data_IF_728743876071
#
_entry.id   IF_728743876071
#
_cell.length_a   1.000
_cell.length_b   1.000
_cell.length_c   1.000
_cell.angle_alpha   90.00
_cell.angle_beta   90.00
_cell.angle_gamma   90.00
#
_symmetry.space_group_name_H-M   'P 1'
#
loop_
_entity.id
_entity.type
_entity.pdbx_description
1 polymer ?
#
# COMPACT_ATOMS: atom_id res chain seq x y z
N UNK A 1 42.30 22.24 -48.13
CA UNK A 1 40.75 21.81 -48.59
C UNK A 1 40.61 20.43 -47.77
N UNK A 2 39.39 20.42 -46.76
CA UNK A 2 38.65 19.60 -46.31
C UNK A 2 38.99 19.41 -45.07
N UNK A 3 38.14 19.35 -43.85
CA UNK A 3 36.72 20.03 -43.33
C UNK A 3 36.42 19.34 -42.31
N UNK A 4 35.95 19.87 -41.82
CA UNK A 4 34.85 20.17 -40.22
C UNK A 4 33.70 19.42 -39.84
N UNK A 5 34.11 18.62 -38.78
CA UNK A 5 32.86 17.91 -38.69
C UNK A 5 33.40 17.75 -36.67
N UNK A 6 32.82 18.66 -36.19
CA UNK A 6 31.40 18.87 -35.11
C UNK A 6 30.70 17.69 -35.37
N UNK A 7 30.61 17.21 -34.00
CA UNK A 7 28.80 16.81 -33.40
C UNK A 7 29.08 15.97 -32.30
N UNK A 8 29.34 15.99 -30.94
CA UNK A 8 27.76 15.50 -29.94
C UNK A 8 27.37 14.47 -30.49
N UNK A 9 27.45 13.36 -29.60
CA UNK A 9 26.21 12.49 -29.18
C UNK A 9 26.61 12.30 -27.44
N UNK A 10 26.22 13.00 -26.75
CA UNK A 10 26.35 12.57 -25.40
C UNK A 10 24.99 12.33 -24.67
N UNK A 11 24.08 11.27 -24.94
CA UNK A 11 22.81 11.65 -24.55
C UNK A 11 21.79 10.03 -24.45
N UNK A 12 22.80 9.32 -24.05
CA UNK A 12 22.25 8.10 -23.79
C UNK A 12 21.90 7.62 -22.20
N UNK A 13 20.63 7.62 -22.55
CA UNK A 13 19.35 6.95 -21.77
C UNK A 13 19.16 7.01 -20.12
N UNK A 14 18.87 8.20 -19.09
CA UNK A 14 18.53 7.62 -18.07
C UNK A 14 17.05 6.92 -18.20
N UNK A 15 17.24 6.11 -19.07
CA UNK A 15 16.14 5.28 -18.73
C UNK A 15 16.15 4.50 -17.44
N UNK A 16 15.32 3.91 -16.79
CA UNK A 16 15.08 3.35 -15.74
C UNK A 16 15.46 3.13 -14.43
N UNK A 17 15.27 4.02 -13.22
CA UNK A 17 15.33 4.61 -12.17
C UNK A 17 13.83 4.69 -11.56
N UNK A 18 12.89 4.07 -11.92
CA UNK A 18 11.46 4.07 -11.43
C UNK A 18 11.37 3.26 -10.12
N UNK A 19 12.44 3.20 -8.85
CA UNK A 19 13.10 2.28 -8.29
C UNK A 19 12.24 1.90 -7.28
N UNK A 20 12.30 0.77 -6.49
CA UNK A 20 11.75 0.14 -5.24
C UNK A 20 11.53 1.23 -3.97
N UNK A 21 11.87 2.41 -4.48
CA UNK A 21 12.34 3.33 -3.34
C UNK A 21 10.89 3.93 -3.31
N UNK A 22 10.02 4.26 -4.30
CA UNK A 22 8.68 4.55 -4.26
C UNK A 22 7.77 3.66 -3.47
N UNK A 23 7.55 2.35 -3.57
CA UNK A 23 7.14 1.20 -2.73
C UNK A 23 7.51 1.23 -1.16
N UNK A 24 8.59 1.40 -1.46
CA UNK A 24 9.18 1.83 0.20
C UNK A 24 8.12 3.15 1.00
N UNK A 25 7.85 3.75 0.47
CA UNK A 25 7.09 5.39 1.33
C UNK A 25 5.52 4.61 1.78
N UNK A 26 5.12 3.41 0.91
CA UNK A 26 3.82 3.22 1.35
C UNK A 26 3.60 1.97 1.80
N UNK A 27 4.65 1.51 1.88
CA UNK A 27 4.71 0.33 2.61
C UNK A 27 4.25 0.29 4.05
N UNK A 28 3.46 -0.39 4.73
CA UNK A 28 3.10 -0.20 6.69
C UNK A 28 1.83 -1.12 6.91
N UNK A 29 1.68 -0.28 8.14
CA UNK A 29 -0.18 -0.82 8.62
C UNK A 29 -0.95 0.30 8.30
N UNK A 30 -1.88 0.22 7.73
CA UNK A 30 -2.97 1.39 7.61
C UNK A 30 -4.34 1.30 8.39
N UNK A 31 -4.52 1.79 9.23
CA UNK A 31 -6.08 1.87 9.84
C UNK A 31 -6.75 2.97 8.79
N UNK A 32 -8.02 2.75 8.94
CA UNK A 32 -9.25 4.12 9.00
C UNK A 32 -9.07 5.21 10.06
N UNK A 33 -8.63 6.26 9.15
CA UNK A 33 -8.91 7.58 10.21
C UNK A 33 -10.46 8.03 10.29
N UNK A 34 -10.66 8.22 11.79
CA UNK A 34 -11.88 8.88 12.07
C UNK A 34 -11.70 10.16 12.97
N UNK A 35 -11.61 11.47 12.22
CA UNK A 35 -11.10 12.81 12.89
C UNK A 35 -9.43 12.69 13.02
N UNK A 36 -9.28 12.82 14.71
CA UNK A 36 -7.86 12.83 15.10
C UNK A 36 -7.21 11.36 15.31
N UNK A 37 -8.51 10.38 15.46
CA UNK A 37 -8.28 8.93 15.78
C UNK A 37 -8.07 8.17 14.54
N UNK A 38 -7.29 7.09 14.45
CA UNK A 38 -6.90 5.99 13.76
C UNK A 38 -7.01 4.61 14.25
N UNK A 39 -8.11 3.77 13.65
CA UNK A 39 -8.57 2.30 14.03
C UNK A 39 -7.50 1.61 14.06
N UNK A 40 -6.95 1.15 14.66
CA UNK A 40 -5.16 0.20 13.92
C UNK A 40 -5.61 -1.51 15.02
N UNK A 41 -6.54 -1.80 15.83
CA UNK A 41 -6.82 -2.98 16.63
C UNK A 41 -8.38 -2.89 16.30
N UNK A 42 -8.75 -4.47 16.55
CA UNK A 42 -10.10 -4.76 16.14
C UNK A 42 -11.02 -4.49 15.21
N UNK A 43 -10.34 -3.83 13.85
CA UNK A 43 -10.75 -3.37 12.61
C UNK A 43 -10.08 -3.92 11.48
N UNK A 44 -10.67 -3.87 10.12
CA UNK A 44 -9.67 -4.40 9.63
C UNK A 44 -8.78 -3.06 9.03
N UNK A 45 -7.71 -3.84 8.97
CA UNK A 45 -6.16 -2.74 8.59
C UNK A 45 -6.05 -3.59 7.17
N UNK A 46 -5.29 -2.54 6.19
CA UNK A 46 -4.80 -2.85 5.08
C UNK A 46 -3.20 -2.55 5.97
N UNK A 47 -3.03 -3.65 5.24
CA UNK A 47 -1.43 -4.10 5.28
C UNK A 47 -0.30 -4.25 3.70
N UNK A 48 0.47 -3.21 3.58
CA UNK A 48 1.17 -3.35 2.22
C UNK A 48 2.92 -3.08 2.57
N UNK A 49 3.07 -4.75 2.23
CA UNK A 49 4.66 -4.84 1.60
C UNK A 49 5.16 -5.34 0.31
N UNK A 50 6.49 -5.02 0.21
CA UNK A 50 6.85 -5.39 -1.29
C UNK A 50 5.83 -6.00 -2.09
N UNK A 51 5.12 -4.71 -2.87
CA UNK A 51 3.58 -5.13 -3.71
C UNK A 51 2.57 -6.07 -3.56
N UNK A 52 2.39 -6.82 -1.77
CA UNK A 52 1.44 -7.33 -1.52
C UNK A 52 0.87 -6.63 -0.45
N UNK A 53 -0.76 -6.54 -0.82
CA UNK A 53 -2.14 -6.16 -0.40
C UNK A 53 -2.55 -7.74 0.94
N UNK A 54 -2.29 -7.33 2.14
CA UNK A 54 -3.12 -8.13 2.74
C UNK A 54 -4.22 -7.15 3.89
N UNK A 55 -5.52 -7.92 3.71
CA UNK A 55 -6.63 -7.29 5.03
C UNK A 55 -6.59 -7.99 5.45
N UNK A 56 -6.28 -7.50 7.36
CA UNK A 56 -6.38 -8.00 8.81
C UNK A 56 -7.08 -7.82 10.00
N UNK A 57 -7.41 -8.54 10.26
CA UNK A 57 -7.94 -8.04 12.04
C UNK A 57 -6.74 -8.71 12.83
N UNK A 58 -6.52 -7.56 13.36
CA UNK A 58 -4.95 -7.43 14.20
C UNK A 58 -6.00 -7.30 15.44
N UNK A 59 -4.74 -8.16 16.45
CA UNK A 59 -4.97 -8.63 18.01
C UNK A 59 -5.93 -9.49 18.60
N UNK A 60 -7.21 -10.35 17.49
CA UNK A 60 -8.03 -11.08 17.75
C UNK A 60 -7.48 -11.74 19.69
N UNK A 61 -8.49 -11.85 20.34
CA UNK A 61 -8.33 -12.58 21.25
C UNK A 61 -8.36 -14.24 21.26
N UNK A 62 -7.12 -14.89 21.65
CA UNK A 62 -7.53 -16.08 21.21
C UNK A 62 -6.98 -16.55 22.37
N UNK A 63 -7.01 -18.49 22.73
CA UNK A 63 -7.15 -19.20 23.96
C UNK A 63 -5.00 -18.92 24.27
N UNK A 64 -4.46 -19.40 22.85
CA UNK A 64 -2.98 -18.75 22.48
C UNK A 64 -2.17 -17.17 22.61
N UNK A 65 -3.29 -16.19 23.57
CA UNK A 65 -2.90 -15.07 23.09
C UNK A 65 -3.48 -14.36 21.92
N UNK A 66 -3.35 -12.93 21.76
CA UNK A 66 -3.31 -12.37 20.37
C UNK A 66 -2.85 -12.92 19.17
N UNK A 67 -3.66 -13.02 18.14
CA UNK A 67 -3.36 -13.14 16.74
C UNK A 67 -4.19 -12.42 15.91
N UNK A 68 -3.54 -12.87 14.57
CA UNK A 68 -3.98 -11.67 13.38
C UNK A 68 -5.06 -12.59 12.27
N UNK A 69 -5.88 -12.22 12.20
CA UNK A 69 -7.00 -13.07 11.20
C UNK A 69 -6.66 -12.04 10.08
N UNK A 70 -6.11 -13.08 9.01
CA UNK A 70 -6.15 -12.73 7.60
C UNK A 70 -7.25 -12.90 6.70
N UNK A 71 -7.94 -11.71 6.39
CA UNK A 71 -9.29 -11.85 5.55
C UNK A 71 -9.24 -11.61 4.03
N UNK A 72 -8.27 -11.46 3.64
CA UNK A 72 -8.35 -11.58 2.44
C UNK A 72 -6.61 -10.52 1.70
N UNK A 73 -6.18 -11.29 0.61
CA UNK A 73 -5.15 -10.82 0.12
C UNK A 73 -5.19 -10.51 -1.29
N UNK A 74 -3.74 -9.71 -1.79
CA UNK A 74 -4.09 -9.14 -2.89
C UNK A 74 -2.47 -8.64 -3.56
N UNK A 75 -2.44 -7.81 -4.86
CA UNK A 75 -1.51 -7.25 -4.90
C UNK A 75 -1.54 -5.64 -5.48
N UNK A 76 -0.68 -4.66 -4.89
CA UNK A 76 -1.00 -3.85 -4.80
C UNK A 76 0.70 -3.05 -6.08
N UNK A 77 0.47 -1.79 -6.92
CA UNK A 77 0.97 -0.80 -7.50
C UNK A 77 0.91 0.52 -6.99
N UNK A 78 2.18 1.11 -6.87
CA UNK A 78 2.16 2.55 -6.51
C UNK A 78 2.89 3.05 -7.29
N UNK A 79 2.80 4.64 -8.10
CA UNK A 79 3.42 5.18 -9.35
C UNK A 79 3.91 6.00 -8.03
N UNK A 80 3.83 6.01 -7.11
CA UNK A 80 4.71 7.80 -6.63
C UNK A 80 3.54 8.57 -6.03
N UNK A 81 2.22 8.79 -6.62
CA UNK A 81 1.30 9.49 -6.27
C UNK A 81 -0.23 9.06 -6.16
N UNK A 82 -0.20 7.47 -7.10
CA UNK A 82 -1.69 6.63 -6.56
C UNK A 82 -0.98 5.67 -5.77
N UNK A 83 -1.66 4.69 -5.37
CA UNK A 83 -1.94 3.54 -5.17
C UNK A 83 -2.50 2.95 -5.48
N UNK A 84 -2.74 1.48 -6.51
CA UNK A 84 -3.89 0.67 -6.90
C UNK A 84 -4.06 -0.75 -6.37
N UNK A 85 -4.51 -1.04 -5.22
CA UNK A 85 -5.34 -2.60 -4.87
C UNK A 85 -5.76 -3.18 -6.11
N UNK A 86 -5.31 -4.57 -6.44
CA UNK A 86 -5.94 -5.37 -7.07
C UNK A 86 -7.20 -5.90 -6.98
N UNK A 87 -8.31 -6.60 -7.57
CA UNK A 87 -9.16 -6.93 -6.88
C UNK A 87 -9.18 -8.28 -6.06
N UNK A 88 -9.77 -8.57 -4.78
CA UNK A 88 -9.51 -9.58 -4.23
C UNK A 88 -10.32 -10.47 -3.73
N UNK A 89 -10.46 -11.48 -3.32
CA UNK A 89 -11.66 -12.24 -2.09
C UNK A 89 -11.40 -12.08 -0.70
N UNK A 90 -12.27 -11.35 0.04
CA UNK A 90 -12.38 -11.26 1.65
C UNK A 90 -13.46 -11.91 2.21
N UNK A 91 -13.35 -13.16 2.87
CA UNK A 91 -14.29 -13.93 3.75
C UNK A 91 -15.08 -14.08 2.36
N UNK A 92 -14.80 -14.80 1.58
CA UNK A 92 -15.86 -15.33 0.63
C UNK A 92 -16.35 -13.97 -0.43
N UNK A 93 -16.30 -13.16 -0.24
CA UNK A 93 -16.93 -12.53 -1.15
C UNK A 93 -15.86 -11.55 -1.81
N UNK A 94 -15.98 -10.98 -3.25
CA UNK A 94 -15.37 -10.15 -4.30
C UNK A 94 -15.16 -9.27 -3.45
N UNK A 95 -14.09 -8.82 -3.38
CA UNK A 95 -13.93 -7.16 -3.46
C UNK A 95 -13.35 -6.45 -4.49
N UNK A 96 -13.72 -5.07 -5.19
CA UNK A 96 -13.74 -4.19 -6.48
C UNK A 96 -11.86 -3.98 -6.52
N UNK A 97 -11.32 -3.76 -7.34
CA UNK A 97 -10.00 -2.73 -7.36
C UNK A 97 -10.43 -1.74 -6.16
N UNK A 98 -9.62 -1.58 -5.77
CA UNK A 98 -9.40 0.01 -4.83
C UNK A 98 -8.52 0.75 -5.11
N UNK A 99 -8.75 1.93 -5.24
CA UNK A 99 -7.92 3.18 -5.47
C UNK A 99 -7.58 4.23 -4.39
N UNK A 100 -6.51 4.77 -4.04
CA UNK A 100 -6.23 5.59 -3.43
C UNK A 100 -4.87 6.68 -3.71
N UNK A 101 -5.33 8.38 -3.36
CA UNK A 101 -4.69 8.91 -3.84
C UNK A 101 -3.63 9.26 -2.28
N UNK A 102 -2.08 9.02 -2.43
CA UNK A 102 -1.16 9.54 -1.76
C UNK A 102 -0.92 11.05 -1.50
N UNK A 103 -1.45 11.35 -0.10
CA UNK A 103 -0.04 12.56 0.75
C UNK A 103 0.86 12.24 1.39
N UNK A 104 2.13 12.67 0.60
CA UNK A 104 3.35 12.14 1.05
C UNK A 104 3.69 13.57 2.23
N UNK A 105 2.80 14.42 2.57
CA UNK A 105 3.13 15.17 3.74
C UNK A 105 2.60 15.00 4.59
N UNK A 106 1.36 14.52 4.67
CA UNK A 106 0.60 14.32 5.65
C UNK A 106 0.80 12.83 5.99
N UNK A 107 1.54 11.85 5.16
CA UNK A 107 1.66 10.66 5.01
C UNK A 107 0.28 9.88 5.44
N UNK A 108 -0.52 10.11 4.03
CA UNK A 108 -1.84 9.98 4.36
C UNK A 108 -2.56 8.96 3.06
N UNK A 109 -3.04 8.24 3.13
CA UNK A 109 -3.79 7.15 1.79
C UNK A 109 -5.06 7.65 1.72
N UNK A 110 -6.24 8.56 0.40
CA UNK A 110 -7.28 8.67 0.50
C UNK A 110 -8.00 7.80 -0.51
N UNK A 111 -8.87 6.80 -0.48
CA UNK A 111 -9.54 5.66 -1.10
C UNK A 111 -10.13 6.58 -1.84
N UNK A 112 -10.00 7.21 -3.28
CA UNK A 112 -10.91 7.11 -4.15
C UNK A 112 -11.68 6.51 -5.23
N UNK A 113 -11.46 4.82 -4.76
CA UNK A 113 -12.67 4.17 -5.21
C UNK A 113 -11.93 3.19 -4.89
N UNK A 114 -13.00 1.96 -4.39
CA UNK A 114 -14.92 2.83 -4.38
C UNK A 114 -15.04 3.24 -3.59
N UNK A 115 -16.59 3.87 -3.60
CA UNK A 115 -17.07 4.62 -2.47
C UNK A 115 -17.50 3.63 -0.88
N UNK A 116 -17.66 4.40 0.18
CA UNK A 116 -17.63 5.73 0.46
C UNK A 116 -15.65 6.20 0.29
N UNK A 117 -15.24 7.28 -0.07
CA UNK A 117 -14.03 8.14 0.59
C UNK A 117 -13.81 7.34 1.89
N UNK A 118 -12.53 7.03 2.42
CA UNK A 118 -11.64 6.88 3.61
C UNK A 118 -10.51 7.22 3.42
N UNK A 119 -10.17 7.88 4.79
CA UNK A 119 -8.85 8.23 4.84
C UNK A 119 -7.71 7.10 5.66
N UNK A 120 -6.93 7.10 5.27
CA UNK A 120 -6.00 6.02 5.62
C UNK A 120 -4.80 6.53 6.01
N UNK A 121 -4.58 6.10 7.52
CA UNK A 121 -3.07 7.06 8.35
C UNK A 121 -2.38 5.73 8.95
N UNK A 122 -1.24 5.58 9.18
CA UNK A 122 -0.29 5.07 9.31
C UNK A 122 -0.29 4.35 11.08
N UNK A 123 -1.08 2.97 11.13
CA UNK A 123 -0.84 2.47 12.66
C UNK A 123 0.75 2.00 12.73
N UNK A 124 1.37 1.83 14.24
CA UNK A 124 2.39 0.84 14.15
C UNK A 124 2.34 -0.28 13.49
N UNK A 125 4.17 -0.26 13.12
CA UNK A 125 4.51 -1.36 12.06
C UNK A 125 4.63 -2.26 12.83
N UNK A 126 4.58 -3.63 12.71
CA UNK A 126 4.47 -4.98 13.39
C UNK A 126 4.54 -5.87 11.89
N UNK A 127 5.17 -7.32 12.26
CA UNK A 127 5.11 -8.35 11.11
C UNK A 127 3.94 -8.85 11.86
N UNK A 128 3.18 -9.50 11.09
CA UNK A 128 1.63 -10.14 10.90
C UNK A 128 1.86 -11.28 12.08
N UNK A 129 0.90 -11.31 12.93
CA UNK A 129 1.13 -13.28 13.54
C UNK A 129 0.19 -14.30 13.55
N UNK A 130 -0.82 -14.15 12.40
CA UNK A 130 -1.42 -15.15 11.80
C UNK A 130 -2.28 -16.30 12.39
N UNK A 131 -3.29 -16.10 12.50
CA UNK A 131 -3.97 -17.19 13.31
C UNK A 131 -3.95 -18.48 12.42
N UNK A 132 -3.24 -19.62 12.68
CA UNK A 132 -2.64 -20.44 12.19
C UNK A 132 -4.50 -21.30 11.76
N UNK A 133 -4.70 -21.62 10.29
CA UNK A 133 -6.13 -21.71 10.64
C UNK A 133 -6.39 -23.83 10.49
#
# INVERSE_FOLDING_TARGET
>A
MRAAALGTLTAALLLAACGPAAAASVDGTWGVADGDTVACANVHVMVLRDGRYTKALLDLGTTEGPRDVVVGTSTYTFDGARLVVAPSMSLERPEPRQVFDWDPVGRILRRAEPAPRLTFRRCPDRPLRPLDR
#
